data_IF_961122311954
#
_entry.id   IF_961122311954
#
_cell.length_a   1.000
_cell.length_b   1.000
_cell.length_c   1.000
_cell.angle_alpha   90.00
_cell.angle_beta   90.00
_cell.angle_gamma   90.00
#
_symmetry.space_group_name_H-M   'P 1'
#
loop_
_entity.id
_entity.type
_entity.pdbx_description
1 polymer ?
#
# COMPACT_ATOMS: atom_id res chain seq x y z
N UNK A 1 -0.93 -0.98 10.19
CA UNK A 1 -1.07 -2.25 9.21
C UNK A 1 -2.47 -2.83 10.15
N UNK A 2 -3.67 -2.63 9.25
CA UNK A 2 -4.83 -2.77 9.08
C UNK A 2 -5.92 -3.97 8.55
N UNK A 3 -5.95 -5.18 8.57
CA UNK A 3 -6.46 -6.02 7.95
C UNK A 3 -6.35 -7.52 9.11
N UNK A 4 -7.36 -8.48 8.26
CA UNK A 4 -7.33 -9.73 9.16
C UNK A 4 -6.46 -10.45 8.36
N UNK A 5 -5.91 -11.54 8.56
CA UNK A 5 -5.00 -12.02 8.27
C UNK A 5 -4.06 -13.28 9.61
N UNK A 6 -3.66 -15.01 9.03
CA UNK A 6 -3.31 -16.41 9.41
C UNK A 6 -1.42 -15.51 10.14
N UNK A 7 -1.30 -14.99 8.92
CA UNK A 7 -0.01 -14.43 9.18
C UNK A 7 0.44 -13.36 10.45
N UNK A 8 -0.63 -13.09 10.95
CA UNK A 8 -0.06 -11.92 12.08
C UNK A 8 1.10 -12.02 13.03
N UNK A 9 1.13 -13.67 13.46
CA UNK A 9 2.70 -13.74 14.24
C UNK A 9 4.05 -14.11 13.03
N UNK A 10 4.21 -14.63 12.43
CA UNK A 10 5.11 -13.87 11.29
C UNK A 10 5.67 -12.53 11.41
N UNK A 11 4.31 -11.51 10.61
CA UNK A 11 4.79 -10.23 10.51
C UNK A 11 5.02 -9.33 11.66
N UNK A 12 4.62 -9.67 13.00
CA UNK A 12 5.52 -9.37 14.36
C UNK A 12 6.63 -9.76 14.21
N UNK A 13 7.23 -11.59 13.99
CA UNK A 13 8.15 -11.86 14.19
C UNK A 13 9.23 -10.99 13.35
N UNK A 14 9.10 -10.83 11.98
CA UNK A 14 9.38 -9.92 11.08
C UNK A 14 10.05 -8.64 11.31
N UNK A 15 9.18 -8.07 11.55
CA UNK A 15 9.36 -6.63 12.41
C UNK A 15 9.93 -6.32 13.38
N UNK A 16 10.02 -7.38 14.03
CA UNK A 16 10.75 -7.59 15.56
C UNK A 16 12.80 -8.16 15.38
N UNK A 17 12.42 -9.35 13.97
CA UNK A 17 13.85 -9.16 13.39
C UNK A 17 14.77 -8.08 12.55
N UNK A 18 13.81 -7.18 12.12
CA UNK A 18 14.36 -5.99 11.21
C UNK A 18 14.62 -5.11 12.54
N UNK A 19 14.17 -4.58 13.34
CA UNK A 19 14.69 -3.57 14.24
C UNK A 19 13.14 -2.66 13.97
N UNK A 20 12.18 -2.87 13.53
CA UNK A 20 10.95 -1.97 13.29
C UNK A 20 9.84 -2.23 13.74
N UNK A 21 9.61 -3.01 14.75
CA UNK A 21 8.54 -3.52 15.76
C UNK A 21 7.81 -2.00 16.42
N UNK A 22 9.30 -1.24 17.40
CA UNK A 22 8.25 -0.16 18.11
C UNK A 22 7.58 0.96 16.34
N UNK A 23 7.38 1.10 15.20
CA UNK A 23 6.96 1.85 14.33
C UNK A 23 6.31 1.09 13.68
N UNK A 24 5.75 0.01 14.09
CA UNK A 24 4.75 -1.30 13.45
C UNK A 24 3.66 -1.33 14.55
N UNK A 25 2.19 -0.40 13.95
CA UNK A 25 0.90 -0.60 14.33
C UNK A 25 0.56 -1.45 13.77
N UNK A 26 0.21 -2.91 14.52
CA UNK A 26 -0.68 -4.14 13.91
C UNK A 26 -2.24 -3.94 14.70
N UNK A 27 -3.55 -3.14 14.06
CA UNK A 27 -4.34 -3.17 14.31
C UNK A 27 -5.88 -4.05 14.27
N UNK A 28 -5.19 -4.76 13.64
CA UNK A 28 -6.12 -6.32 13.45
C UNK A 28 -7.73 -5.37 12.07
N UNK A 29 -8.27 -6.26 12.45
CA UNK A 29 -8.96 -5.80 11.33
C UNK A 29 -10.28 -4.89 11.91
N UNK A 30 -10.64 -4.15 11.27
CA UNK A 30 -11.67 -2.73 11.57
C UNK A 30 -12.47 -2.91 10.21
N UNK A 31 -13.69 -2.83 10.90
CA UNK A 31 -15.02 -2.01 10.15
C UNK A 31 -15.00 -0.59 9.61
N UNK A 32 -14.47 0.26 10.11
CA UNK A 32 -13.89 1.95 9.42
C UNK A 32 -12.47 2.13 9.44
N UNK A 33 -12.31 1.72 7.92
CA UNK A 33 -11.21 1.34 7.10
C UNK A 33 -10.88 2.83 6.90
N UNK A 34 -12.16 3.87 6.36
CA UNK A 34 -11.48 5.06 6.17
C UNK A 34 -10.68 6.34 7.15
N UNK A 35 -10.96 6.13 8.29
CA UNK A 35 -10.20 6.70 9.30
C UNK A 35 -8.70 6.55 9.35
N UNK A 36 -8.15 4.99 9.06
CA UNK A 36 -6.93 5.18 8.56
C UNK A 36 -6.75 5.65 7.51
N UNK A 37 -7.39 5.89 6.31
CA UNK A 37 -7.13 6.31 5.18
C UNK A 37 -6.94 7.77 5.56
N UNK A 38 -7.58 7.99 6.08
CA UNK A 38 -7.55 9.70 5.86
C UNK A 38 -6.45 10.67 6.78
N UNK A 39 -5.99 8.90 8.10
CA UNK A 39 -4.75 9.31 8.63
C UNK A 39 -3.31 8.82 7.86
N UNK A 40 -3.77 8.57 7.08
CA UNK A 40 -2.07 7.63 6.54
C UNK A 40 -1.56 8.66 5.09
N UNK A 41 -0.55 8.98 4.98
CA UNK A 41 0.09 9.50 3.97
C UNK A 41 0.40 8.87 2.47
N UNK A 42 0.31 7.37 2.82
CA UNK A 42 0.67 6.36 1.61
C UNK A 42 -0.34 5.32 2.10
N UNK A 43 -0.46 4.17 0.47
CA UNK A 43 -1.29 2.79 0.55
C UNK A 43 -0.25 2.02 0.39
N UNK A 44 0.26 0.81 0.42
CA UNK A 44 0.97 -0.01 0.30
C UNK A 44 0.35 -1.57 0.32
N UNK A 45 0.45 -2.06 -1.32
CA UNK A 45 -0.08 -3.33 -1.03
C UNK A 45 1.18 -4.27 -1.57
N UNK A 46 1.99 -4.50 -1.09
CA UNK A 46 3.16 -5.47 -1.14
C UNK A 46 2.89 -7.05 -1.69
N UNK A 47 1.58 -7.29 -2.02
CA UNK A 47 0.82 -8.92 -2.49
C UNK A 47 1.90 -8.94 -4.10
N UNK A 48 2.80 -10.25 -4.10
CA UNK A 48 3.16 -10.62 -5.20
C UNK A 48 1.92 -10.83 -6.66
N UNK A 49 0.69 -10.91 -5.82
CA UNK A 49 0.21 -11.40 -6.96
C UNK A 49 -1.34 -11.08 -6.20
N UNK A 50 -2.18 -10.13 -6.84
CA UNK A 50 -3.78 -9.84 -6.60
C UNK A 50 -4.62 -9.61 -7.24
N UNK A 51 -6.08 -10.17 -7.28
CA UNK A 51 -6.86 -10.01 -8.57
C UNK A 51 -7.67 -8.30 -8.80
N UNK A 52 -7.68 -8.13 -7.97
CA UNK A 52 -8.49 -6.60 -7.68
C UNK A 52 -7.54 -5.36 -7.01
N UNK A 53 -7.30 -5.73 -5.80
CA UNK A 53 -6.70 -5.06 -5.14
C UNK A 53 -7.41 -3.86 -4.22
N UNK A 54 -8.36 -3.99 -3.93
CA UNK A 54 -9.77 -2.96 -3.53
C UNK A 54 -9.04 -2.39 -2.48
N UNK A 55 -8.08 -2.66 -1.18
CA UNK A 55 -7.84 -1.40 -0.36
C UNK A 55 -6.97 -0.41 -1.56
N UNK A 56 -6.31 -0.96 -2.35
CA UNK A 56 -4.89 0.19 -3.13
C UNK A 56 -5.91 1.18 -3.60
N UNK A 57 -7.23 0.68 -4.28
CA UNK A 57 -8.60 1.76 -4.78
C UNK A 57 -9.52 2.40 -3.87
N UNK A 58 -9.58 1.79 -2.69
CA UNK A 58 -10.19 2.54 -2.01
C UNK A 58 -9.49 3.55 -1.24
N UNK A 59 -7.60 3.48 -0.96
CA UNK A 59 -6.79 4.66 -0.78
C UNK A 59 -6.61 5.21 -1.53
N UNK A 60 -6.49 5.28 -3.04
CA UNK A 60 -6.96 5.76 -4.18
C UNK A 60 -8.17 7.00 -4.55
N UNK A 61 -9.01 6.90 -3.80
CA UNK A 61 -10.25 7.39 -3.85
C UNK A 61 -10.13 8.33 -2.22
N UNK A 62 -9.39 8.06 -1.62
CA UNK A 62 -9.12 9.16 -0.46
C UNK A 62 -7.81 9.89 -0.64
N UNK A 63 -7.43 10.24 -2.15
CA UNK A 63 -6.55 10.85 -2.85
C UNK A 63 -5.02 10.54 -2.10
N UNK A 64 -4.85 8.98 -1.68
CA UNK A 64 -3.44 8.76 -1.32
C UNK A 64 -2.73 8.26 -2.60
N UNK A 65 -1.59 8.47 -2.32
CA UNK A 65 -0.13 7.82 -3.10
C UNK A 65 -0.19 6.51 -3.00
N UNK A 66 0.10 5.62 -4.11
CA UNK A 66 -0.30 3.81 -3.58
C UNK A 66 0.84 3.31 -4.06
N UNK A 67 1.33 2.43 -3.10
CA UNK A 67 2.54 1.19 -4.14
C UNK A 67 1.86 0.30 -3.99
N UNK A 68 2.14 -0.63 -5.41
CA UNK A 68 1.57 -1.97 -5.34
C UNK A 68 3.04 -2.74 -6.05
N UNK A 69 3.04 -3.71 -6.65
CA UNK A 69 3.49 -5.14 -7.46
C UNK A 69 2.89 -4.43 -8.95
N UNK A 70 3.43 -4.95 -9.91
CA UNK A 70 2.89 -4.71 -10.98
C UNK A 70 1.90 -5.66 -11.64
N UNK A 71 2.16 -7.03 -10.61
CA UNK A 71 0.91 -8.40 -10.94
C UNK A 71 -0.30 -8.05 -10.08
N UNK A 72 -0.65 -6.58 -10.12
CA UNK A 72 -1.96 -6.38 -9.68
C UNK A 72 -3.17 -6.36 -10.23
N UNK A 73 -4.34 -6.68 -9.92
CA UNK A 73 -5.56 -6.01 -11.11
C UNK A 73 -5.30 -4.27 -11.48
N UNK A 74 -4.83 -3.58 -10.36
CA UNK A 74 -5.27 -2.35 -9.95
C UNK A 74 -4.24 -1.59 -10.77
N UNK A 75 -3.22 -2.54 -10.98
CA UNK A 75 -1.58 -2.26 -11.60
C UNK A 75 -1.96 -1.59 -13.11
N UNK A 76 -3.01 -1.80 -13.83
CA UNK A 76 -3.22 -1.21 -15.13
C UNK A 76 -3.79 0.36 -14.82
N UNK A 77 -4.71 0.03 -13.90
CA UNK A 77 -4.96 1.62 -13.09
C UNK A 77 -4.36 2.77 -12.84
N UNK A 78 -3.40 2.14 -11.81
CA UNK A 78 -2.17 2.63 -11.83
C UNK A 78 -1.15 3.58 -12.90
N UNK A 79 -1.15 2.49 -13.63
CA UNK A 79 0.09 3.06 -14.84
C UNK A 79 -1.16 4.48 -15.27
N UNK A 80 -2.17 4.63 -15.53
CA UNK A 80 -3.16 5.71 -15.75
C UNK A 80 -2.94 6.75 -14.45
N UNK A 81 -2.57 6.42 -13.25
CA UNK A 81 -2.24 7.95 -12.25
C UNK A 81 -1.01 8.02 -12.22
N UNK A 82 -0.99 9.59 -12.34
CA UNK A 82 0.25 9.99 -11.91
C UNK A 82 0.70 10.13 -10.36
N UNK A 83 0.08 9.17 -9.78
CA UNK A 83 0.73 9.43 -8.38
C UNK A 83 0.67 7.98 -7.61
N UNK A 84 1.38 6.70 -8.43
CA UNK A 84 1.45 5.75 -7.85
C UNK A 84 2.58 5.04 -8.47
N UNK A 85 3.36 4.10 -7.52
CA UNK A 85 4.45 3.45 -8.24
C UNK A 85 4.72 1.35 -7.82
N UNK A 86 4.54 1.12 -9.15
CA UNK A 86 4.90 -0.35 -9.35
C UNK A 86 5.94 -0.61 -9.24
N UNK A 87 5.76 -1.71 -8.31
CA UNK A 87 7.31 -2.32 -8.74
C UNK A 87 7.08 -3.67 -9.45
N UNK A 88 7.80 -3.47 -10.87
CA UNK A 88 8.15 -4.82 -11.04
C UNK A 88 8.96 -4.63 -12.78
N UNK A 89 9.82 -5.49 -13.16
CA UNK A 89 10.34 -5.60 -14.40
C UNK A 89 10.35 -5.17 -15.07
N UNK A 90 9.58 -4.51 -15.15
CA UNK A 90 9.75 -3.86 -16.88
C UNK A 90 9.96 -2.43 -16.78
N UNK A 91 10.18 -2.28 -18.33
CA UNK A 91 11.65 -1.55 -18.51
C UNK A 91 10.99 0.49 -18.15
N UNK A 92 9.82 0.65 -18.17
CA UNK A 92 8.89 1.45 -18.41
C UNK A 92 8.39 2.53 -17.35
N UNK A 93 9.23 1.88 -16.08
CA UNK A 93 8.32 3.10 -14.79
C UNK A 93 9.34 4.39 -13.81
N UNK A 94 8.84 5.29 -14.94
CA UNK A 94 10.40 6.13 -14.75
C UNK A 94 9.88 7.79 -14.45
N UNK A 95 8.26 7.79 -14.83
CA UNK A 95 7.52 9.13 -14.92
C UNK A 95 6.91 9.55 -13.50
N UNK A 96 5.84 8.60 -12.89
CA UNK A 96 5.40 8.36 -12.37
C UNK A 96 5.28 9.26 -10.69
N UNK A 97 6.43 10.09 -10.41
CA UNK A 97 6.80 10.78 -8.95
C UNK A 97 7.42 11.81 -9.03
N UNK A 98 6.56 12.70 -10.34
CA UNK A 98 6.69 14.61 -10.02
C UNK A 98 5.74 15.27 -8.89
N UNK A 99 5.15 14.58 -8.71
CA UNK A 99 4.13 15.41 -8.06
C UNK A 99 3.81 15.50 -6.18
N UNK A 100 5.00 14.55 -6.27
CA UNK A 100 4.94 14.72 -3.85
C UNK A 100 5.18 15.79 -3.81
N UNK A 101 4.13 16.66 -3.45
CA UNK A 101 4.23 17.74 -2.01
C UNK A 101 3.43 17.30 -0.80
N UNK A 102 4.89 16.92 -0.38
CA UNK A 102 3.22 16.49 1.46
C UNK A 102 3.20 17.38 1.63
N UNK A 103 1.68 17.30 2.15
CA UNK A 103 0.95 17.67 3.00
C UNK A 103 1.40 18.31 4.43
N UNK A 104 2.08 19.13 4.49
CA UNK A 104 2.18 19.94 5.60
C UNK A 104 1.41 20.00 6.80
#
# INVERSE_FOLDING_TARGET
MVGKGERLGYYESLARRSGTLERVHFKGHSDDIRHYYAASDVVVLPSRSEAFGMSVLEGMACGLPTVTSANTGVASLIQMAETALCSGASRNCRSCWSGFQTRS
#
